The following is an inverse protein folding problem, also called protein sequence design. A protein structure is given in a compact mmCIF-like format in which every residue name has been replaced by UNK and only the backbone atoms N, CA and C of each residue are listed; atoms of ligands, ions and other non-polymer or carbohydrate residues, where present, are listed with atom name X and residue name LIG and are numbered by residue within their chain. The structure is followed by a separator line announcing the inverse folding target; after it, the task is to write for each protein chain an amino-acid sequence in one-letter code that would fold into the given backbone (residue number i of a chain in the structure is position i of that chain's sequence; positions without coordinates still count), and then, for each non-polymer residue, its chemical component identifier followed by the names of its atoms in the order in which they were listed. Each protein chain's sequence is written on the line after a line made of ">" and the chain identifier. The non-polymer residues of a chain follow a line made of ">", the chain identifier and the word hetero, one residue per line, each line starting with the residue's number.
data_IF_444170772260
#
_entry.id   IF_444170772260
#
_cell.length_a   1.000
_cell.length_b   1.000
_cell.length_c   1.000
_cell.angle_alpha   90.00
_cell.angle_beta   90.00
_cell.angle_gamma   90.00
#
_symmetry.space_group_name_H-M   'P 1'
#
loop_
_entity.id
_entity.type
_entity.pdbx_description
1 polymer ?
#
# COMPACT_ATOMS: atom_id res chain seq x y z
N UNK A 1 11.33 0.27 -8.32
CA UNK A 1 10.56 -0.53 -6.92
C UNK A 1 11.69 0.14 -6.16
N UNK A 2 11.02 0.14 -4.91
CA UNK A 2 11.85 0.51 -3.75
C UNK A 2 11.86 -0.74 -2.50
N UNK A 3 13.12 -0.76 -2.02
CA UNK A 3 13.12 -1.42 -0.71
C UNK A 3 13.87 -0.80 0.36
N UNK A 4 13.36 -1.36 1.46
CA UNK A 4 13.68 -0.72 2.61
C UNK A 4 14.06 -1.92 3.44
N UNK A 5 15.15 -1.85 4.86
CA UNK A 5 15.05 -2.24 5.88
C UNK A 5 14.30 -1.76 6.80
N UNK A 6 13.18 -2.43 7.37
CA UNK A 6 12.87 -2.03 8.90
C UNK A 6 13.38 -2.56 10.00
N UNK A 7 12.70 -1.63 11.43
CA UNK A 7 13.28 -2.18 12.97
C UNK A 7 12.38 -2.86 13.32
N UNK A 8 10.60 -3.45 12.52
CA UNK A 8 9.64 -3.72 13.33
C UNK A 8 9.93 -5.09 12.30
N UNK A 9 9.03 -6.09 12.76
CA UNK A 9 9.00 -7.63 12.25
C UNK A 9 7.98 -7.32 10.89
N UNK A 10 8.53 -8.58 9.85
CA UNK A 10 7.57 -8.03 8.75
C UNK A 10 6.19 -8.66 9.42
N UNK A 11 5.79 -9.66 9.78
CA UNK A 11 4.16 -9.94 10.57
C UNK A 11 3.36 -8.08 10.64
N UNK A 12 4.39 -7.28 11.46
CA UNK A 12 3.86 -6.19 11.89
C UNK A 12 3.79 -5.30 10.74
N UNK A 13 4.95 -5.19 9.83
CA UNK A 13 4.64 -4.61 8.65
C UNK A 13 3.80 -4.32 7.62
N UNK A 14 3.39 -5.98 7.83
CA UNK A 14 2.43 -6.13 6.83
C UNK A 14 1.09 -5.58 7.32
N UNK A 15 0.95 -6.39 8.16
CA UNK A 15 -0.62 -5.74 9.13
C UNK A 15 -0.99 -4.12 8.97
N UNK A 16 0.17 -3.72 9.51
CA UNK A 16 0.09 -2.28 9.16
C UNK A 16 0.10 -1.37 7.88
N UNK A 17 0.48 -2.30 7.06
CA UNK A 17 0.67 -1.66 5.12
C UNK A 17 -0.94 -1.99 5.25
N UNK A 18 -1.27 -3.30 5.38
CA UNK A 18 -2.93 -3.77 5.09
C UNK A 18 -3.80 -2.77 5.53
N UNK A 19 -3.63 -2.21 7.00
CA UNK A 19 -4.82 -1.48 7.21
C UNK A 19 -5.36 -0.17 7.08
N UNK A 20 -6.44 -0.29 6.39
CA UNK A 20 -6.90 0.81 5.73
C UNK A 20 -7.05 2.07 6.83
N UNK A 21 -7.48 1.27 8.11
CA UNK A 21 -7.53 2.54 8.96
C UNK A 21 -6.94 3.60 9.29
N UNK A 22 -5.38 2.57 9.13
CA UNK A 22 -3.89 3.54 9.39
C UNK A 22 -3.89 4.66 8.35
N UNK A 23 -4.14 3.95 6.93
CA UNK A 23 -3.89 4.66 6.04
C UNK A 23 -3.28 6.21 5.61
N UNK A 24 -4.70 6.87 6.60
CA UNK A 24 -4.35 8.57 6.45
C UNK A 24 -3.51 8.73 6.91
N UNK A 25 -2.45 7.84 8.26
CA UNK A 25 -1.22 8.15 8.79
C UNK A 25 -0.22 8.29 8.20
N UNK A 26 -0.29 7.47 7.07
CA UNK A 26 1.22 7.63 6.03
C UNK A 26 1.46 7.38 4.59
N UNK A 27 -0.05 7.84 3.98
CA UNK A 27 -0.18 8.00 2.89
C UNK A 27 -0.09 9.22 2.49
N UNK A 28 1.17 9.93 1.62
CA UNK A 28 0.99 11.08 0.88
C UNK A 28 -0.60 11.83 0.42
N UNK A 29 -0.37 12.89 1.19
CA UNK A 29 -1.96 14.04 1.04
C UNK A 29 -3.31 12.66 0.70
N UNK A 30 -3.48 11.54 1.21
CA UNK A 30 -4.32 11.19 1.35
C UNK A 30 -5.75 11.70 2.20
N UNK A 31 -6.43 12.25 2.17
CA UNK A 31 -7.88 12.90 2.17
C UNK A 31 -9.41 12.16 2.45
N UNK A 32 -9.01 11.24 1.67
CA UNK A 32 -10.68 10.36 2.30
C UNK A 32 -10.17 8.93 1.60
N UNK A 33 -10.75 7.87 2.50
CA UNK A 33 -10.31 6.41 2.57
C UNK A 33 -12.31 5.77 2.52
N UNK A 34 -12.31 5.08 1.52
CA UNK A 34 -14.22 4.30 1.80
C UNK A 34 -13.70 3.21 1.43
N UNK A 35 -14.35 2.04 2.01
CA UNK A 35 -14.52 0.78 1.47
C UNK A 35 -15.42 0.39 1.02
N UNK A 36 -15.59 -0.19 -0.03
CA UNK A 36 -16.71 -0.39 -1.46
C UNK A 36 -17.19 -1.55 -1.66
N UNK A 37 -16.39 -3.02 -1.04
CA UNK A 37 -16.22 -3.87 -1.54
C UNK A 37 -15.34 -4.97 0.33
N UNK A 38 -16.44 -5.52 0.74
CA UNK A 38 -15.47 -6.77 1.79
C UNK A 38 -15.92 -8.16 1.31
N UNK A 39 -15.07 -9.02 1.85
CA UNK A 39 -14.72 -10.04 1.62
C UNK A 39 -15.54 -11.02 2.28
N UNK A 40 -15.31 -12.50 2.73
CA UNK A 40 -16.75 -12.93 3.08
C UNK A 40 -16.16 -12.79 5.03
N UNK A 41 -14.79 -12.50 5.25
CA UNK A 41 -14.28 -12.06 6.52
C UNK A 41 -14.01 -11.24 6.90
N UNK A 42 -15.46 -9.69 6.50
CA UNK A 42 -15.15 -8.43 6.50
C UNK A 42 -13.58 -7.53 6.34
N UNK A 43 -12.94 -8.53 5.36
CA UNK A 43 -12.05 -7.55 5.04
C UNK A 43 -11.96 -6.98 4.03
N UNK A 44 -11.55 -5.65 3.88
CA UNK A 44 -11.93 -4.93 2.59
C UNK A 44 -10.94 -5.17 1.42
N UNK A 45 -11.09 -5.03 0.29
CA UNK A 45 -10.76 -5.98 -0.67
C UNK A 45 -11.07 -4.55 -2.11
N UNK A 46 -12.03 -4.28 -2.10
CA UNK A 46 -12.07 -2.95 -2.94
C UNK A 46 -12.21 -1.68 -2.01
N UNK A 47 -11.37 -0.38 -2.19
CA UNK A 47 -11.36 1.09 -1.75
C UNK A 47 -11.17 1.57 -2.59
N UNK A 48 -12.14 3.03 -2.18
CA UNK A 48 -11.87 4.12 -2.89
C UNK A 48 -11.05 5.29 -2.14
N UNK A 49 -10.45 5.85 -2.95
CA UNK A 49 -9.68 6.91 -2.32
C UNK A 49 -9.87 8.24 -3.16
N UNK A 50 -9.73 9.41 -2.47
CA UNK A 50 -9.00 10.75 -2.97
C UNK A 50 -8.20 11.72 -2.17
N UNK A 51 -7.08 11.54 -3.13
CA UNK A 51 -5.90 12.13 -2.46
C UNK A 51 -5.77 13.13 -3.20
N UNK A 52 -4.45 14.39 -2.95
CA UNK A 52 -4.32 15.57 -3.11
C UNK A 52 -5.46 16.47 -3.66
N UNK A 53 -5.40 17.58 -4.67
CA UNK A 53 -5.65 18.29 -5.18
C UNK A 53 -7.64 17.97 -5.88
N UNK A 54 -7.54 16.75 -6.13
CA UNK A 54 -8.42 15.95 -7.49
C UNK A 54 -8.18 14.67 -8.03
N UNK A 55 -7.44 13.83 -7.15
CA UNK A 55 -7.31 12.62 -7.74
C UNK A 55 -7.80 11.87 -6.88
N UNK A 56 -9.03 11.06 -7.48
CA UNK A 56 -9.62 9.75 -6.96
C UNK A 56 -9.58 8.26 -8.04
N UNK A 57 -9.43 7.63 -6.97
CA UNK A 57 -8.96 6.24 -7.71
C UNK A 57 -9.72 5.24 -6.45
N UNK A 58 -9.47 4.28 -7.60
CA UNK A 58 -10.22 2.90 -6.48
C UNK A 58 -9.33 1.32 -6.99
N UNK A 59 -9.12 0.90 -5.70
CA UNK A 59 -8.22 -0.38 -5.67
C UNK A 59 -8.52 -1.57 -5.45
N UNK A 60 -8.68 -2.84 -6.23
CA UNK A 60 -9.09 -3.94 -5.33
C UNK A 60 -7.56 -4.94 -5.33
N UNK A 61 -7.92 -5.41 -3.98
CA UNK A 61 -6.54 -6.10 -2.82
C UNK A 61 -6.76 -7.78 -3.54
N UNK A 62 -5.77 -8.12 -3.38
CA UNK A 62 -5.43 -9.24 -3.03
C UNK A 62 -4.46 -10.26 -2.30
N UNK A 63 -4.65 -10.45 -0.90
CA UNK A 63 -3.74 -10.90 0.37
C UNK A 63 -3.47 -12.00 0.17
N UNK A 64 -2.14 -12.22 0.45
CA UNK A 64 -1.44 -13.52 0.77
C UNK A 64 -0.98 -13.90 2.29
N UNK A 65 -1.52 -14.01 2.60
CA UNK A 65 -1.24 -13.56 4.57
C UNK A 65 -0.19 -14.89 4.61
N UNK A 66 -0.29 -15.73 4.11
CA UNK A 66 1.02 -16.87 4.54
C UNK A 66 2.15 -16.36 3.65
N UNK A 67 2.74 -15.66 3.28
CA UNK A 67 3.92 -15.16 2.27
C UNK A 67 4.05 -13.65 2.83
N UNK A 68 3.14 -13.03 3.46
CA UNK A 68 3.14 -11.54 3.85
C UNK A 68 3.15 -10.73 2.30
N UNK A 69 2.06 -10.67 1.87
CA UNK A 69 2.33 -9.85 0.31
C UNK A 69 1.27 -9.35 0.05
N UNK A 70 0.98 -8.32 -0.76
CA UNK A 70 -0.49 -7.87 -1.19
C UNK A 70 -0.09 -7.12 -2.55
N UNK A 71 -1.07 -7.65 -3.36
CA UNK A 71 -1.21 -6.99 -4.72
C UNK A 71 -2.13 -5.78 -5.06
N UNK A 72 -2.57 -4.76 -5.77
CA UNK A 72 -3.41 -4.15 -6.06
C UNK A 72 -3.66 -3.93 -7.82
N UNK A 73 -4.91 -3.92 -8.12
CA UNK A 73 -4.83 -3.40 -9.71
C UNK A 73 -6.20 -2.56 -9.62
N UNK A 74 -6.35 -1.52 -10.28
CA UNK A 74 -7.34 -0.56 -10.07
C UNK A 74 -8.36 -1.19 -10.95
N UNK A 75 -9.58 -0.31 -9.71
CA UNK A 75 -11.55 -1.16 -10.03
C UNK A 75 -11.65 -0.83 -11.50
N UNK A 76 -12.25 -1.67 -12.15
CA UNK A 76 -12.83 -1.12 -13.72
C UNK A 76 -13.55 -0.07 -13.69
N UNK A 77 -13.58 0.97 -14.61
CA UNK A 77 -13.82 2.19 -14.82
C UNK A 77 -13.56 3.48 -14.21
N UNK A 78 -12.40 3.49 -13.38
CA UNK A 78 -11.72 4.49 -12.58
C UNK A 78 -10.15 4.07 -13.41
N UNK A 79 -9.88 5.60 -13.99
CA UNK A 79 -8.51 5.82 -14.82
C UNK A 79 -7.74 5.87 -14.46
N UNK A 80 -7.22 6.68 -12.62
CA UNK A 80 -6.24 7.20 -12.00
C UNK A 80 -5.39 6.25 -11.38
N UNK A 81 -6.09 5.24 -10.76
CA UNK A 81 -5.46 4.11 -10.20
C UNK A 81 -3.88 3.41 -10.69
N UNK A 82 -3.21 2.48 -9.99
CA UNK A 82 -2.27 1.89 -10.46
C UNK A 82 -2.03 0.43 -9.79
N UNK A 83 -1.81 0.18 -10.39
CA UNK A 83 -1.33 -1.86 -10.43
C UNK A 83 -0.51 -1.73 -9.44
N UNK A 84 -0.27 -2.85 -8.40
CA UNK A 84 1.16 -2.52 -7.75
C UNK A 84 1.65 -3.65 -6.47
N UNK A 85 2.49 -3.46 -5.59
CA UNK A 85 2.49 -5.02 -4.92
C UNK A 85 3.23 -4.35 -4.20
N UNK A 86 3.36 -5.58 -2.65
CA UNK A 86 4.53 -4.64 -1.66
C UNK A 86 4.43 -6.31 -0.66
N UNK A 87 6.24 -6.30 -0.39
CA UNK A 87 5.95 -7.76 0.48
C UNK A 87 7.30 -7.39 1.27
N UNK A 88 7.00 -8.30 2.24
CA UNK A 88 7.64 -7.93 3.50
C UNK A 88 8.26 -9.52 3.98
N UNK A 89 9.85 -9.79 3.94
CA UNK A 89 10.20 -10.88 4.09
C UNK A 89 11.34 -10.89 5.57
N UNK A 90 10.56 -11.35 6.57
CA UNK A 90 11.61 -11.44 7.80
C UNK A 90 13.22 -11.26 7.89
N UNK A 91 13.21 -10.73 8.25
CA UNK A 91 15.04 -10.48 8.64
C UNK A 91 15.36 -10.50 10.46
N UNK A 92 16.74 -11.29 10.68
CA UNK A 92 17.07 -11.14 12.02
C UNK A 92 16.58 -10.28 12.95
N UNK A 93 16.19 -8.90 12.36
CA UNK A 93 16.20 -7.80 13.47
C UNK A 93 14.82 -7.18 12.75
N UNK A 94 14.08 -7.13 12.13
CA UNK A 94 13.59 -6.77 11.18
C UNK A 94 12.73 -7.09 9.91
N UNK A 95 12.52 -6.50 8.94
CA UNK A 95 11.71 -7.05 7.80
C UNK A 95 12.48 -6.22 6.52
N UNK A 96 12.95 -6.77 5.55
CA UNK A 96 13.01 -5.99 4.51
C UNK A 96 11.48 -6.12 3.58
N UNK A 97 11.52 -4.68 3.58
CA UNK A 97 9.89 -4.14 1.85
C UNK A 97 10.21 -4.00 1.34
N UNK A 98 9.66 -4.72 0.11
CA UNK A 98 9.84 -3.97 -1.31
C UNK A 98 8.33 -3.28 -1.78
N UNK A 99 8.22 -2.44 -2.41
CA UNK A 99 7.19 -1.41 -3.09
C UNK A 99 7.65 -1.32 -4.15
N UNK A 100 6.29 -1.59 -5.33
CA UNK A 100 6.27 -1.60 -6.46
C UNK A 100 5.32 -1.46 -7.05
N UNK A 101 5.14 -0.41 -8.29
CA UNK A 101 4.21 0.28 -8.37
C UNK A 101 4.54 -0.42 -10.53
N UNK A 102 3.39 -1.02 -11.38
CA UNK A 102 3.44 -1.46 -12.18
C UNK A 102 3.03 -0.56 -13.29
N UNK A 103 4.15 -0.38 -14.81
CA UNK A 103 3.67 0.72 -15.54
C UNK A 103 5.05 1.67 -16.07
N UNK A 104 4.67 2.01 -17.23
CA UNK A 104 5.81 3.11 -17.58
C UNK A 104 5.20 4.29 -18.00
N UNK A 105 4.05 4.80 -17.26
CA UNK A 105 3.95 6.57 -16.78
C UNK A 105 4.60 7.19 -16.75
N UNK A 106 4.98 8.80 -17.12
CA UNK A 106 5.88 9.54 -16.87
C UNK A 106 5.72 9.98 -15.38
N UNK A 107 6.38 10.06 -14.11
CA UNK A 107 5.81 10.08 -12.91
C UNK A 107 5.67 8.93 -11.68
N UNK A 108 5.92 8.42 -12.39
CA UNK A 108 5.25 6.85 -11.19
C UNK A 108 6.74 6.66 -10.68
N UNK A 109 7.46 6.48 -10.98
CA UNK A 109 8.86 6.21 -10.33
C UNK A 109 9.45 7.14 -9.05
N UNK A 110 8.87 8.57 -9.00
CA UNK A 110 8.68 9.49 -8.09
C UNK A 110 7.54 9.08 -7.22
N UNK A 111 6.23 8.63 -7.64
CA UNK A 111 5.31 8.63 -7.01
C UNK A 111 5.48 7.46 -6.42
N UNK A 112 5.89 6.15 -6.65
CA UNK A 112 6.69 4.74 -5.93
C UNK A 112 7.40 5.20 -4.95
N UNK A 113 8.48 6.20 -5.33
CA UNK A 113 9.43 6.09 -4.13
C UNK A 113 9.06 7.25 -3.28
N UNK A 114 8.24 8.12 -3.12
CA UNK A 114 7.16 8.69 -2.53
C UNK A 114 6.52 7.87 -1.49
N UNK A 115 5.81 7.29 -1.66
CA UNK A 115 4.60 6.17 -1.03
C UNK A 115 5.91 5.25 -0.08
N UNK A 116 6.51 4.49 -0.96
CA UNK A 116 7.43 3.43 -0.39
C UNK A 116 8.11 4.67 1.04
N UNK A 117 8.60 6.11 0.70
CA UNK A 117 9.60 6.22 1.59
C UNK A 117 8.27 6.87 2.84
N UNK A 118 7.17 7.03 2.97
CA UNK A 118 6.61 7.35 3.48
C UNK A 118 5.65 6.39 4.49
N UNK A 119 6.12 4.90 4.00
CA UNK A 119 5.62 3.95 4.78
C UNK A 119 6.89 3.69 5.72
N UNK A 120 7.95 3.50 5.02
CA UNK A 120 9.06 3.27 6.11
C UNK A 120 9.55 4.19 6.74
N UNK A 121 9.26 5.91 6.48
CA UNK A 121 9.66 6.49 7.79
C UNK A 121 8.14 6.57 8.70
N UNK A 122 7.09 6.00 8.49
CA UNK A 122 5.87 5.74 9.31
C UNK A 122 6.74 4.90 10.54
N UNK A 123 6.75 3.71 9.92
CA UNK A 123 7.55 2.72 10.78
C UNK A 123 7.95 2.92 11.28
N UNK A 124 9.38 3.52 11.29
CA UNK A 124 10.20 3.27 11.83
C UNK A 124 10.21 4.40 12.47
N UNK A 125 9.40 5.88 12.73
CA UNK A 125 8.94 6.49 13.71
C UNK A 125 8.06 5.63 15.02
N UNK A 126 7.15 5.18 14.68
CA UNK A 126 6.15 4.42 15.67
C UNK A 126 6.70 3.46 16.59
#
# INVERSE_FOLDING_TARGET
>A
MQSFELPKSADHCYRAFCDISLMKLWVPELKLVRVVRKDEKERPIEVYYEAGARHSYALVYAFDDANLKVRWVPSAGVRDGVSGRASFQQLQNGCHFVYALDGLRPGLEEHETEVATAFAQWIIDS
#
